data_IF_137524087366
#
_entry.id   IF_137524087366
#
_cell.length_a   1.000
_cell.length_b   1.000
_cell.length_c   1.000
_cell.angle_alpha   90.00
_cell.angle_beta   90.00
_cell.angle_gamma   90.00
#
_symmetry.space_group_name_H-M   'P 1'
#
loop_
_entity.id
_entity.type
_entity.pdbx_description
1 polymer ?
#
# COMPACT_ATOMS: atom_id res chain seq x y z
N UNK A 1 -10.32 119.54 -39.53
CA UNK A 1 -10.43 118.94 -40.69
C UNK A 1 -9.72 117.75 -40.24
N UNK A 2 -9.49 117.38 -38.79
CA UNK A 2 -9.40 115.95 -37.90
C UNK A 2 -10.72 115.80 -37.31
N UNK A 3 -11.87 116.43 -37.65
CA UNK A 3 -12.88 116.53 -36.47
C UNK A 3 -14.14 116.01 -37.29
N UNK A 4 -14.20 115.14 -39.14
CA UNK A 4 -15.25 114.81 -39.35
C UNK A 4 -14.64 113.23 -39.54
N UNK A 5 -13.66 112.51 -38.72
CA UNK A 5 -12.87 111.40 -39.29
C UNK A 5 -13.87 110.29 -37.99
N UNK A 6 -14.90 111.05 -36.81
CA UNK A 6 -15.20 110.28 -36.39
C UNK A 6 -16.11 109.00 -36.66
N UNK A 7 -16.25 108.07 -36.77
CA UNK A 7 -17.32 106.84 -36.62
C UNK A 7 -17.55 106.68 -35.23
N UNK A 8 -18.53 106.94 -34.80
CA UNK A 8 -19.17 106.73 -33.81
C UNK A 8 -18.86 105.31 -32.73
N UNK A 9 -17.47 106.04 -31.82
CA UNK A 9 -17.21 105.31 -30.97
C UNK A 9 -18.43 104.63 -30.14
N UNK A 10 -18.80 103.14 -30.51
CA UNK A 10 -19.35 102.41 -29.73
C UNK A 10 -19.09 102.27 -27.90
N UNK A 11 -18.93 102.74 -27.31
CA UNK A 11 -18.38 102.73 -26.16
C UNK A 11 -18.50 100.93 -25.55
N UNK A 12 -17.42 100.81 -25.38
CA UNK A 12 -16.71 99.20 -25.37
C UNK A 12 -17.50 99.83 -23.44
N UNK A 13 -17.88 98.45 -23.05
CA UNK A 13 -18.20 98.69 -21.66
C UNK A 13 -16.89 98.54 -20.68
N UNK A 14 -16.06 99.11 -20.25
CA UNK A 14 -14.75 99.04 -19.83
C UNK A 14 -15.17 98.19 -18.29
N UNK A 15 -15.45 96.59 -18.45
CA UNK A 15 -15.05 96.03 -17.11
C UNK A 15 -13.52 96.41 -16.11
N UNK A 16 -14.40 97.37 -15.19
CA UNK A 16 -13.11 97.21 -14.28
C UNK A 16 -12.73 95.95 -13.51
N UNK A 17 -11.81 95.13 -13.61
CA UNK A 17 -11.19 94.29 -13.13
C UNK A 17 -11.55 93.91 -12.04
N UNK A 18 -12.13 93.22 -11.44
CA UNK A 18 -11.80 92.23 -9.70
C UNK A 18 -10.54 91.53 -10.02
N UNK A 19 -9.90 92.17 -9.33
CA UNK A 19 -8.52 91.29 -8.86
C UNK A 19 -8.14 89.78 -8.61
N UNK A 20 -9.13 88.77 -9.03
CA UNK A 20 -8.72 87.90 -8.78
C UNK A 20 -8.49 86.54 -10.21
N UNK A 21 -7.56 85.53 -10.34
CA UNK A 21 -7.24 85.05 -11.12
C UNK A 21 -8.10 84.07 -11.46
N UNK A 22 -9.73 84.45 -11.63
CA UNK A 22 -10.68 83.87 -12.07
C UNK A 22 -10.18 83.06 -13.25
N UNK A 23 -9.82 81.24 -13.37
CA UNK A 23 -9.46 81.07 -14.82
C UNK A 23 -10.47 82.09 -15.89
N UNK A 24 -10.14 82.51 -16.43
CA UNK A 24 -10.95 83.22 -17.73
C UNK A 24 -11.73 81.77 -18.15
N UNK A 25 -12.97 82.05 -18.43
CA UNK A 25 -13.97 81.27 -18.93
C UNK A 25 -13.20 80.46 -20.41
N UNK A 26 -13.16 79.48 -20.75
CA UNK A 26 -13.03 79.02 -21.87
C UNK A 26 -13.50 79.81 -23.44
N UNK A 27 -14.96 80.43 -23.35
CA UNK A 27 -16.07 80.68 -23.85
C UNK A 27 -15.41 82.42 -23.94
N UNK A 28 -14.37 82.73 -23.15
CA UNK A 28 -14.36 84.34 -22.70
C UNK A 28 -12.72 84.50 -23.83
N UNK A 29 -11.78 83.67 -23.28
CA UNK A 29 -10.63 83.40 -24.51
C UNK A 29 -11.30 83.01 -25.92
N UNK A 30 -11.91 81.79 -26.02
CA UNK A 30 -12.37 82.19 -27.54
C UNK A 30 -12.87 83.06 -28.16
N UNK A 31 -13.46 83.91 -27.17
CA UNK A 31 -13.66 85.16 -28.11
C UNK A 31 -13.24 86.26 -28.25
N UNK A 32 -11.90 86.31 -26.82
CA UNK A 32 -10.48 87.28 -27.06
C UNK A 32 -9.75 86.46 -28.67
N UNK A 33 -9.68 85.18 -28.86
CA UNK A 33 -8.94 84.70 -29.70
C UNK A 33 -9.36 84.97 -31.03
N UNK A 34 -10.61 84.71 -31.05
CA UNK A 34 -11.46 84.91 -32.68
C UNK A 34 -11.48 86.50 -32.50
N UNK A 35 -12.03 87.47 -32.31
CA UNK A 35 -12.34 88.50 -32.56
C UNK A 35 -11.33 89.33 -32.00
N UNK A 36 -11.15 89.39 -30.77
CA UNK A 36 -9.87 90.92 -30.10
C UNK A 36 -8.65 90.59 -31.09
N UNK A 37 -8.03 89.35 -30.95
CA UNK A 37 -6.79 89.30 -30.78
C UNK A 37 -6.31 89.61 -32.36
N UNK A 38 -6.95 89.52 -33.79
CA UNK A 38 -6.88 89.92 -35.20
C UNK A 38 -7.08 91.50 -34.78
N UNK A 39 -7.95 92.16 -34.06
CA UNK A 39 -8.30 93.37 -34.24
C UNK A 39 -6.90 93.66 -33.49
N UNK A 40 -6.26 92.90 -32.51
CA UNK A 40 -5.16 93.92 -32.24
C UNK A 40 -4.26 94.01 -33.04
N UNK A 41 -3.75 92.66 -33.56
CA UNK A 41 -2.46 92.58 -34.38
C UNK A 41 -3.13 93.30 -35.72
N UNK A 42 -3.63 93.93 -36.28
CA UNK A 42 -4.22 94.36 -37.25
C UNK A 42 -3.59 96.08 -36.59
N UNK A 43 -3.93 97.04 -35.24
CA UNK A 43 -3.72 97.66 -35.02
C UNK A 43 -2.22 97.87 -34.47
N UNK A 44 -1.92 96.83 -34.25
CA UNK A 44 -0.27 97.10 -34.10
C UNK A 44 0.33 96.89 -35.55
N UNK A 45 -0.06 96.26 -36.44
CA UNK A 45 0.62 96.70 -37.92
C UNK A 45 -0.05 98.26 -38.74
N UNK A 46 -1.22 98.63 -38.45
CA UNK A 46 -1.85 99.63 -38.64
C UNK A 46 -0.65 100.75 -38.47
N UNK A 47 -0.46 100.94 -37.20
CA UNK A 47 0.37 102.16 -36.40
C UNK A 47 1.88 102.01 -37.00
N UNK A 48 2.41 100.17 -36.93
CA UNK A 48 3.99 100.65 -37.72
C UNK A 48 3.81 100.95 -38.99
N UNK A 49 3.07 100.60 -39.98
CA UNK A 49 2.87 101.19 -41.47
C UNK A 49 2.48 102.28 -41.28
N UNK A 50 1.55 102.96 -40.45
CA UNK A 50 1.37 104.47 -40.97
C UNK A 50 2.88 105.37 -40.39
N UNK A 51 3.38 104.92 -39.41
CA UNK A 51 4.55 105.49 -38.58
C UNK A 51 5.65 105.62 -39.75
N UNK A 52 5.75 104.64 -40.52
CA UNK A 52 6.78 104.03 -41.91
C UNK A 52 5.90 104.79 -42.81
N UNK A 53 5.27 105.28 -43.39
CA UNK A 53 4.55 105.94 -44.53
C UNK A 53 4.97 107.80 -43.96
N UNK A 54 4.87 107.95 -42.96
CA UNK A 54 4.73 109.55 -42.54
C UNK A 54 5.81 109.89 -42.31
N UNK A 55 6.78 109.06 -41.98
CA UNK A 55 8.53 108.89 -42.09
C UNK A 55 8.81 109.17 -43.67
N UNK A 56 8.27 108.33 -43.94
CA UNK A 56 8.83 108.51 -45.80
C UNK A 56 8.21 109.22 -46.63
N UNK A 57 7.16 110.19 -46.29
CA UNK A 57 6.04 111.36 -46.14
C UNK A 57 7.20 112.48 -46.25
N UNK A 58 7.37 112.17 -45.19
CA UNK A 58 8.48 113.79 -44.27
C UNK A 58 9.87 113.82 -45.32
N UNK A 59 10.43 112.61 -45.79
CA UNK A 59 11.63 112.69 -46.64
C UNK A 59 11.79 112.43 -47.66
N UNK A 60 9.93 112.40 -48.07
CA UNK A 60 9.72 112.88 -49.85
C UNK A 60 9.66 114.06 -49.97
N UNK A 61 8.54 115.07 -48.92
CA UNK A 61 8.81 116.03 -49.28
C UNK A 61 9.75 117.30 -48.53
N UNK A 62 10.81 116.84 -47.78
CA UNK A 62 12.71 117.19 -47.87
C UNK A 62 12.84 116.96 -49.07
N UNK A 63 12.88 116.24 -49.74
CA UNK A 63 13.21 116.29 -50.97
C UNK A 63 12.79 116.53 -51.81
N UNK A 64 11.53 117.42 -51.95
CA UNK A 64 10.98 117.49 -52.64
C UNK A 64 11.23 118.84 -52.64
N UNK A 65 11.33 120.09 -51.58
CA UNK A 65 11.45 121.04 -50.76
C UNK A 65 12.86 121.34 -51.33
N UNK A 66 14.05 120.70 -51.12
CA UNK A 66 15.38 120.59 -51.67
C UNK A 66 15.42 120.85 -53.13
N UNK A 67 14.66 120.08 -53.66
CA UNK A 67 14.56 120.20 -55.47
C UNK A 67 13.60 121.59 -55.89
N UNK A 68 12.76 121.59 -55.15
CA UNK A 68 12.19 122.85 -55.64
C UNK A 68 13.04 124.19 -54.99
N UNK A 69 14.18 124.53 -53.89
CA UNK A 69 15.02 124.91 -53.79
C UNK A 69 15.80 125.87 -54.68
N UNK A 70 16.51 124.55 -55.50
CA UNK A 70 17.74 124.64 -56.24
C UNK A 70 17.12 124.74 -57.80
N UNK A 71 15.57 123.79 -57.88
CA UNK A 71 15.37 124.19 -59.45
C UNK A 71 13.31 124.92 -59.12
N UNK A 72 13.23 126.00 -58.98
CA UNK A 72 12.39 126.49 -59.70
C UNK A 72 11.42 125.94 -60.14
N UNK A 73 10.16 125.53 -60.40
CA UNK A 73 9.64 124.78 -61.31
C UNK A 73 9.04 125.96 -62.56
N UNK A 74 8.79 126.07 -63.72
CA UNK A 74 8.51 127.00 -64.74
C UNK A 74 7.59 127.59 -65.29
N UNK A 75 6.59 127.23 -64.38
CA UNK A 75 4.57 127.28 -64.09
C UNK A 75 4.83 128.69 -63.05
N UNK A 76 5.90 128.51 -62.28
CA UNK A 76 6.25 129.85 -60.86
C UNK A 76 6.85 130.59 -61.69
N UNK A 77 7.62 130.91 -62.36
CA UNK A 77 8.06 131.92 -63.48
C UNK A 77 6.94 132.34 -64.13
N UNK A 78 6.80 131.54 -65.27
CA UNK A 78 5.11 132.09 -66.05
C UNK A 78 4.22 132.51 -64.89
N UNK A 79 3.84 132.00 -64.07
CA UNK A 79 3.16 133.07 -63.31
C UNK A 79 3.32 134.45 -62.17
N UNK A 80 4.43 134.40 -62.60
CA UNK A 80 5.32 135.85 -61.74
C UNK A 80 5.45 136.43 -63.29
N UNK A 81 5.46 136.27 -63.89
CA UNK A 81 5.70 137.19 -65.78
C UNK A 81 4.53 137.40 -66.09
N UNK A 82 3.30 136.65 -66.19
CA UNK A 82 2.08 136.80 -66.39
C UNK A 82 1.20 138.33 -65.92
N UNK A 83 0.56 138.71 -66.99
CA UNK A 83 -0.65 139.83 -67.00
C UNK A 83 -2.03 139.16 -66.70
N UNK A 84 -2.40 140.12 -65.78
CA UNK A 84 -3.79 140.04 -64.84
C UNK A 84 -4.82 139.06 -64.98
N UNK A 85 -5.14 139.29 -66.33
CA UNK A 85 -5.77 138.02 -66.92
C UNK A 85 -5.65 136.28 -66.74
N UNK A 86 -4.25 136.10 -67.56
CA UNK A 86 -3.51 134.81 -67.64
C UNK A 86 -3.07 134.58 -66.27
N UNK A 87 -2.34 135.52 -65.10
CA UNK A 87 -2.61 135.37 -63.85
C UNK A 87 -3.57 134.42 -63.52
N UNK A 88 -4.98 134.78 -63.25
CA UNK A 88 -6.35 134.54 -62.93
C UNK A 88 -6.20 133.14 -63.40
N UNK A 89 -5.91 132.92 -64.60
CA UNK A 89 -6.23 131.46 -65.45
C UNK A 89 -4.94 130.53 -64.16
N UNK A 90 -3.86 130.98 -64.31
CA UNK A 90 -3.05 130.12 -63.22
C UNK A 90 -3.59 129.84 -62.55
N UNK A 91 -4.00 130.49 -61.31
CA UNK A 91 -4.46 130.69 -60.43
C UNK A 91 -5.75 129.25 -59.70
N UNK A 92 -6.81 129.49 -60.78
CA UNK A 92 -7.29 128.11 -61.38
C UNK A 92 -6.77 127.03 -61.22
N UNK A 93 -6.02 127.03 -62.16
CA UNK A 93 -5.35 125.86 -62.82
C UNK A 93 -4.65 125.23 -61.02
N UNK A 94 -3.61 126.08 -60.99
CA UNK A 94 -3.36 125.80 -59.35
C UNK A 94 -3.80 125.39 -58.64
N UNK A 95 -5.29 125.70 -58.13
CA UNK A 95 -6.36 125.50 -56.97
C UNK A 95 -6.99 124.22 -57.64
N UNK A 96 -6.94 124.08 -58.63
CA UNK A 96 -7.42 122.19 -59.59
C UNK A 96 -6.47 121.39 -59.46
N UNK A 97 -4.85 121.54 -59.63
CA UNK A 97 -3.99 120.86 -59.33
C UNK A 97 -4.24 120.51 -58.04
N UNK A 98 -3.90 121.22 -57.05
CA UNK A 98 -3.98 121.10 -55.73
C UNK A 98 -5.01 120.32 -55.49
N UNK A 99 -6.55 120.31 -55.93
CA UNK A 99 -7.64 119.67 -55.72
C UNK A 99 -7.21 118.26 -56.24
N UNK A 100 -6.97 118.29 -57.39
CA UNK A 100 -6.78 117.08 -57.94
C UNK A 100 -5.72 115.99 -57.23
N UNK A 101 -4.63 116.74 -56.26
CA UNK A 101 -3.71 116.08 -56.13
C UNK A 101 -3.79 115.48 -54.43
N UNK A 102 -5.28 116.08 -53.89
CA UNK A 102 -5.83 116.14 -52.56
C UNK A 102 -6.51 114.96 -52.79
N UNK A 103 -7.40 114.97 -53.81
CA UNK A 103 -8.22 113.48 -54.32
C UNK A 103 -7.93 112.40 -54.56
N UNK A 104 -6.64 112.65 -55.38
CA UNK A 104 -5.73 111.28 -55.43
C UNK A 104 -4.82 110.94 -54.08
N UNK A 105 -4.39 111.63 -53.28
CA UNK A 105 -4.07 111.30 -52.07
C UNK A 105 -5.28 110.75 -51.21
N UNK A 106 -6.01 111.21 -51.49
CA UNK A 106 -7.72 110.95 -50.40
C UNK A 106 -7.91 108.93 -50.97
N UNK A 107 -7.78 108.69 -52.16
CA UNK A 107 -8.13 107.51 -53.36
C UNK A 107 -6.85 106.84 -52.73
N UNK A 108 -5.94 106.98 -52.83
CA UNK A 108 -4.79 106.17 -53.02
C UNK A 108 -4.92 105.56 -50.88
N UNK A 109 -5.09 106.68 -50.16
CA UNK A 109 -5.63 106.10 -49.02
C UNK A 109 -6.64 105.49 -48.52
N UNK A 110 -7.49 105.62 -48.72
CA UNK A 110 -9.04 104.58 -48.77
C UNK A 110 -8.44 103.04 -49.26
N UNK A 111 -7.72 103.45 -50.65
CA UNK A 111 -7.61 101.75 -51.27
C UNK A 111 -6.46 101.18 -50.10
N UNK A 112 -5.65 101.69 -49.69
CA UNK A 112 -4.34 101.31 -48.37
C UNK A 112 -5.28 100.88 -47.72
N UNK A 113 -6.68 101.80 -47.00
CA UNK A 113 -7.29 100.96 -46.06
C UNK A 113 -7.77 99.80 -46.24
N UNK A 114 -8.16 99.84 -47.32
CA UNK A 114 -8.78 98.76 -47.96
C UNK A 114 -8.33 97.77 -47.88
N UNK A 115 -7.35 97.65 -48.30
CA UNK A 115 -6.78 96.90 -48.71
C UNK A 115 -6.19 95.84 -47.15
N UNK A 116 -6.08 96.53 -46.08
CA UNK A 116 -5.22 95.97 -45.00
C UNK A 116 -6.50 95.84 -44.35
N UNK A 117 -7.71 96.19 -44.53
CA UNK A 117 -9.23 95.48 -43.92
C UNK A 117 -9.54 93.77 -44.42
N UNK A 118 -9.42 94.17 -45.56
CA UNK A 118 -10.05 92.94 -46.27
C UNK A 118 -9.61 91.81 -45.96
N UNK A 119 -8.12 91.35 -45.71
CA UNK A 119 -7.40 90.04 -45.15
C UNK A 119 -8.18 89.77 -43.53
N UNK A 120 -8.30 90.63 -42.62
CA UNK A 120 -9.22 90.50 -41.44
C UNK A 120 -10.78 90.31 -41.14
N UNK A 121 -11.20 91.34 -42.62
CA UNK A 121 -12.76 90.41 -42.98
C UNK A 121 -12.87 89.02 -43.37
N UNK A 122 -11.76 88.71 -43.87
CA UNK A 122 -11.59 87.07 -44.34
C UNK A 122 -11.82 86.19 -43.41
N UNK A 123 -10.75 86.79 -42.83
CA UNK A 123 -10.43 85.58 -41.20
C UNK A 123 -11.67 85.75 -40.23
N UNK A 124 -12.56 87.12 -40.34
CA UNK A 124 -13.53 86.96 -39.27
C UNK A 124 -14.74 85.72 -39.80
N UNK A 125 -15.13 86.38 -41.63
CA UNK A 125 -15.73 85.29 -42.23
C UNK A 125 -15.75 83.81 -41.96
N UNK A 126 -14.32 83.31 -41.97
CA UNK A 126 -13.99 81.82 -41.47
C UNK A 126 -14.27 81.98 -40.43
N UNK A 127 -14.14 82.33 -39.50
CA UNK A 127 -13.92 81.75 -37.78
C UNK A 127 -15.63 81.76 -37.70
N UNK A 128 -16.37 82.88 -38.15
CA UNK A 128 -17.46 82.79 -38.20
C UNK A 128 -18.54 81.35 -38.58
N UNK A 129 -17.77 81.05 -40.08
CA UNK A 129 -17.99 79.64 -40.74
C UNK A 129 -17.92 78.78 -39.47
N UNK A 130 -16.97 78.72 -39.11
CA UNK A 130 -16.05 77.18 -38.28
C UNK A 130 -16.89 77.46 -37.10
N UNK A 131 -17.52 78.58 -35.95
CA UNK A 131 -18.37 78.82 -35.25
C UNK A 131 -19.64 78.48 -35.12
N UNK A 132 -20.33 78.43 -36.59
CA UNK A 132 -21.50 77.90 -36.95
C UNK A 132 -21.45 76.46 -37.22
N UNK A 133 -20.37 76.07 -37.77
CA UNK A 133 -20.05 74.16 -38.42
C UNK A 133 -19.65 73.48 -36.54
N UNK A 134 -19.19 74.24 -35.68
CA UNK A 134 -19.07 73.82 -34.19
C UNK A 134 -20.71 74.00 -33.76
N UNK A 135 -21.48 74.84 -33.88
CA UNK A 135 -22.54 75.15 -33.12
C UNK A 135 -23.60 73.66 -33.76
N UNK A 136 -23.39 73.50 -34.95
CA UNK A 136 -24.49 72.16 -35.52
C UNK A 136 -23.45 71.35 -35.11
N UNK A 137 -22.96 71.30 -34.84
CA UNK A 137 -22.18 69.79 -34.39
C UNK A 137 -22.29 69.62 -33.00
N UNK A 138 -22.22 70.53 -32.33
CA UNK A 138 -22.52 70.74 -30.94
C UNK A 138 -24.45 70.19 -30.83
N UNK A 139 -25.47 70.83 -31.46
CA UNK A 139 -26.67 70.33 -31.38
C UNK A 139 -26.83 69.07 -31.79
N UNK A 140 -26.52 68.60 -32.85
CA UNK A 140 -26.71 66.91 -33.28
C UNK A 140 -26.03 66.18 -31.58
N UNK A 141 -24.96 66.76 -31.27
CA UNK A 141 -24.50 65.71 -30.15
C UNK A 141 -24.91 65.98 -28.83
N UNK A 142 -25.91 67.07 -28.53
CA UNK A 142 -26.81 67.37 -27.85
C UNK A 142 -27.93 66.53 -27.92
N UNK A 143 -28.81 66.39 -29.54
CA UNK A 143 -30.15 65.85 -29.87
C UNK A 143 -29.38 64.11 -29.34
N UNK A 144 -28.57 63.74 -29.84
CA UNK A 144 -28.01 62.26 -29.36
C UNK A 144 -27.90 61.68 -28.11
N UNK A 145 -27.48 62.86 -27.22
CA UNK A 145 -27.31 62.69 -25.93
C UNK A 145 -28.37 62.66 -25.05
N UNK A 146 -29.44 63.82 -25.39
CA UNK A 146 -30.72 63.66 -24.94
C UNK A 146 -31.85 62.04 -25.21
N UNK A 147 -31.73 61.46 -26.31
CA UNK A 147 -32.03 60.53 -26.50
C UNK A 147 -31.47 59.30 -25.61
N UNK A 148 -30.15 59.55 -24.97
CA UNK A 148 -29.66 58.66 -24.54
C UNK A 148 -29.83 58.16 -22.53
N UNK A 149 -29.99 59.96 -22.23
CA UNK A 149 -30.10 60.58 -21.10
C UNK A 149 -30.87 59.92 -19.94
N UNK A 150 -32.08 59.89 -20.87
CA UNK A 150 -33.24 59.19 -19.85
C UNK A 150 -33.06 57.32 -19.65
N UNK A 151 -32.70 56.97 -20.76
CA UNK A 151 -32.06 55.62 -20.40
C UNK A 151 -30.96 56.04 -19.27
N UNK A 152 -30.38 56.24 -19.58
CA UNK A 152 -29.11 56.61 -18.22
C UNK A 152 -29.38 56.73 -17.08
N UNK A 153 -30.91 57.63 -16.93
CA UNK A 153 -31.33 57.73 -15.91
C UNK A 153 -32.12 56.67 -15.15
N UNK A 154 -33.21 56.22 -16.55
CA UNK A 154 -34.12 55.05 -15.61
C UNK A 154 -32.59 53.76 -15.00
N UNK A 155 -31.09 53.54 -15.68
CA UNK A 155 -30.36 52.43 -15.20
C UNK A 155 -29.91 53.27 -13.90
N UNK A 156 -29.45 54.19 -13.78
CA UNK A 156 -29.17 54.63 -12.55
C UNK A 156 -29.80 54.65 -11.53
N UNK A 157 -31.27 54.79 -11.45
CA UNK A 157 -32.23 54.97 -10.47
C UNK A 157 -32.29 53.10 -10.28
N UNK A 158 -32.30 52.49 -11.39
CA UNK A 158 -33.09 50.90 -11.04
C UNK A 158 -31.55 50.27 -10.10
N UNK A 159 -30.33 50.70 -10.55
CA UNK A 159 -29.35 50.13 -9.33
C UNK A 159 -29.10 51.06 -8.31
N UNK A 160 -29.52 52.56 -8.29
CA UNK A 160 -29.62 53.18 -6.99
C UNK A 160 -30.71 51.32 -6.17
N UNK A 161 -31.81 51.58 -6.34
CA UNK A 161 -32.62 51.33 -6.24
C UNK A 161 -32.87 49.15 -5.48
N UNK A 162 -31.15 48.67 -6.38
CA UNK A 162 -30.98 47.68 -6.07
C UNK A 162 -30.02 47.58 -4.85
N UNK A 163 -28.99 49.00 -5.31
CA UNK A 163 -27.90 49.29 -3.86
C UNK A 163 -28.60 49.13 -2.30
N UNK A 164 -30.06 49.56 -2.74
CA UNK A 164 -30.57 50.34 -1.57
C UNK A 164 -31.39 49.07 -1.01
N UNK A 165 -31.69 47.54 -2.05
CA UNK A 165 -32.39 46.48 -1.56
C UNK A 165 -31.58 45.81 -0.73
N UNK A 166 -30.05 45.57 -1.28
CA UNK A 166 -29.40 45.04 -0.93
C UNK A 166 -28.68 45.36 0.35
N UNK A 167 -28.34 46.49 0.74
CA UNK A 167 -28.22 47.67 2.19
C UNK A 167 -29.24 46.86 2.95
N UNK A 168 -30.74 47.29 2.64
CA UNK A 168 -31.50 46.38 3.65
C UNK A 168 -31.76 45.17 4.11
N UNK A 169 -31.51 44.18 3.05
CA UNK A 169 -31.25 43.01 3.23
C UNK A 169 -29.93 42.58 4.13
N UNK A 170 -28.58 43.15 4.22
CA UNK A 170 -27.52 43.01 4.54
C UNK A 170 -28.18 43.49 6.15
N UNK A 171 -28.79 44.41 6.65
CA UNK A 171 -29.41 45.24 7.91
C UNK A 171 -30.06 44.40 8.62
N UNK A 172 -31.07 43.60 8.00
CA UNK A 172 -32.24 42.60 8.21
C UNK A 172 -31.14 41.22 8.54
N UNK A 173 -30.35 40.99 8.08
CA UNK A 173 -29.41 39.55 8.16
C UNK A 173 -28.49 39.98 9.70
N UNK A 174 -28.10 41.30 9.41
CA UNK A 174 -27.27 42.35 10.82
C UNK A 174 -28.12 41.77 11.93
N UNK A 175 -29.37 42.18 11.98
CA UNK A 175 -30.46 42.05 12.86
C UNK A 175 -31.26 40.38 13.36
N UNK A 176 -31.31 39.79 12.48
CA UNK A 176 -31.11 38.45 12.60
C UNK A 176 -30.55 37.66 13.72
N UNK A 177 -30.77 37.41 14.80
CA UNK A 177 -29.87 36.85 16.17
C UNK A 177 -28.81 35.68 15.93
N UNK A 178 -27.81 36.62 15.64
CA UNK A 178 -26.45 35.42 15.39
C UNK A 178 -26.00 34.58 16.03
N UNK A 179 -26.60 34.34 17.78
CA UNK A 179 -26.62 32.98 18.29
C UNK A 179 -27.61 31.91 17.73
N UNK A 180 -28.74 32.21 17.85
CA UNK A 180 -29.89 31.69 17.05
C UNK A 180 -29.14 30.98 15.49
N UNK A 181 -28.26 31.60 14.77
CA UNK A 181 -27.95 31.12 13.63
C UNK A 181 -26.34 30.57 13.79
N UNK A 182 -26.11 31.15 14.69
CA UNK A 182 -24.87 30.08 14.64
C UNK A 182 -25.36 28.33 15.78
N UNK A 183 -25.98 28.36 16.67
CA UNK A 183 -26.67 27.30 16.80
C UNK A 183 -27.69 26.48 15.85
N UNK A 184 -27.89 27.20 15.16
CA UNK A 184 -28.93 26.01 13.96
C UNK A 184 -27.39 25.55 12.94
N UNK A 185 -25.97 26.28 12.64
CA UNK A 185 -25.31 26.02 12.05
C UNK A 185 -24.19 24.75 12.75
N UNK A 186 -24.65 24.74 14.66
CA UNK A 186 -23.83 23.94 15.30
C UNK A 186 -24.81 22.74 14.76
N UNK A 187 -26.03 22.44 15.33
CA UNK A 187 -27.07 21.63 15.13
C UNK A 187 -27.15 20.77 13.74
N UNK A 188 -26.73 22.24 12.24
CA UNK A 188 -26.23 21.36 11.23
C UNK A 188 -25.14 20.10 11.35
N UNK A 189 -24.04 20.58 11.97
CA UNK A 189 -22.44 20.19 12.22
C UNK A 189 -22.95 18.54 12.65
N UNK A 190 -23.63 18.68 13.69
CA UNK A 190 -23.96 17.76 14.76
C UNK A 190 -25.01 16.67 14.31
N UNK A 191 -26.10 16.96 13.11
CA UNK A 191 -26.70 16.14 12.45
C UNK A 191 -25.96 15.65 10.63
N UNK A 192 -25.22 16.18 10.45
CA UNK A 192 -24.46 16.13 9.04
C UNK A 192 -23.39 14.76 9.94
N UNK A 193 -22.60 15.04 10.83
CA UNK A 193 -21.89 14.05 11.93
C UNK A 193 -22.59 12.78 12.19
N UNK A 194 -24.10 12.93 12.70
CA UNK A 194 -24.76 11.86 12.94
C UNK A 194 -25.17 11.16 11.74
N UNK A 195 -25.00 11.49 10.86
CA UNK A 195 -25.69 10.96 9.41
C UNK A 195 -24.35 10.58 9.26
N UNK A 196 -22.94 10.65 8.93
CA UNK A 196 -22.13 10.39 8.41
C UNK A 196 -21.81 9.14 9.59
N UNK A 197 -21.85 8.80 10.48
CA UNK A 197 -21.55 7.87 11.37
C UNK A 197 -23.17 6.92 11.46
N UNK A 198 -24.08 7.41 11.17
CA UNK A 198 -25.15 5.96 10.41
C UNK A 198 -24.58 5.80 9.04
N UNK A 199 -23.55 6.36 8.08
CA UNK A 199 -24.00 5.96 7.18
C UNK A 199 -22.77 5.09 7.05
N UNK A 200 -21.60 5.29 7.68
CA UNK A 200 -20.64 4.18 7.72
C UNK A 200 -21.04 3.04 8.41
N UNK A 201 -22.00 3.38 9.59
CA UNK A 201 -22.52 2.41 10.23
C UNK A 201 -23.27 0.77 9.66
N UNK A 202 -24.05 1.95 8.80
CA UNK A 202 -24.89 1.47 7.56
C UNK A 202 -23.87 0.39 6.52
N UNK A 203 -22.62 1.20 6.02
CA UNK A 203 -21.56 0.44 5.22
C UNK A 203 -21.35 -0.89 5.41
N UNK A 204 -20.87 -0.75 7.64
CA UNK A 204 -20.68 -1.71 7.66
C UNK A 204 -21.28 -2.99 8.14
N UNK A 205 -22.69 -2.92 8.77
CA UNK A 205 -23.55 -3.60 8.50
C UNK A 205 -23.72 -4.56 7.20
N UNK A 206 -23.89 -3.55 6.08
CA UNK A 206 -23.88 -4.28 4.63
C UNK A 206 -22.94 -5.08 4.27
N UNK A 207 -21.57 -4.60 4.33
CA UNK A 207 -20.82 -5.92 4.41
C UNK A 207 -20.69 -7.29 4.95
N UNK A 208 -21.40 -6.90 6.30
CA UNK A 208 -21.39 -7.88 7.55
C UNK A 208 -22.60 -8.69 7.21
N UNK A 209 -23.26 -8.57 6.39
CA UNK A 209 -24.64 -9.15 5.95
C UNK A 209 -24.25 -9.68 4.67
N UNK A 210 -23.39 -9.38 3.75
CA UNK A 210 -22.23 -9.82 2.67
C UNK A 210 -21.60 -11.14 3.12
N UNK A 211 -20.97 -10.73 3.53
CA UNK A 211 -20.18 -11.94 4.76
C UNK A 211 -21.06 -13.24 5.39
N UNK A 212 -22.31 -12.64 5.89
CA UNK A 212 -22.99 -14.03 6.72
C UNK A 212 -23.90 -14.78 5.33
N UNK A 213 -24.43 -14.05 4.33
CA UNK A 213 -24.95 -14.83 2.81
C UNK A 213 -23.54 -15.61 2.31
N UNK A 214 -22.58 -15.09 2.14
CA UNK A 214 -21.62 -16.15 1.64
C UNK A 214 -21.63 -17.38 2.54
N UNK A 215 -21.02 -17.47 3.68
CA UNK A 215 -21.40 -18.05 4.30
C UNK A 215 -22.32 -18.91 4.56
N UNK A 216 -23.51 -18.65 4.53
CA UNK A 216 -24.93 -19.51 4.38
C UNK A 216 -24.29 -20.04 3.05
N UNK A 217 -24.40 -19.38 1.95
CA UNK A 217 -23.69 -20.20 0.85
C UNK A 217 -22.59 -21.27 0.74
N UNK A 218 -21.79 -20.98 1.46
CA UNK A 218 -20.72 -22.23 1.87
C UNK A 218 -21.24 -22.76 2.41
N UNK A 219 -21.98 -23.15 3.62
CA UNK A 219 -22.49 -24.00 4.44
C UNK A 219 -23.50 -24.72 3.84
N UNK A 220 -24.45 -24.38 2.79
CA UNK A 220 -25.30 -24.82 2.06
C UNK A 220 -24.62 -25.75 1.11
N UNK A 221 -23.37 -25.40 0.30
CA UNK A 221 -22.86 -26.17 -0.40
C UNK A 221 -21.97 -27.47 0.11
N UNK A 222 -21.26 -27.00 1.49
CA UNK A 222 -20.72 -28.79 2.21
C UNK A 222 -21.43 -29.24 3.06
N UNK A 223 -23.36 -28.78 2.75
CA UNK A 223 -24.45 -29.68 3.14
C UNK A 223 -24.46 -30.57 2.62
N UNK A 224 -24.68 -30.13 1.32
CA UNK A 224 -25.21 -31.01 -0.29
C UNK A 224 -23.74 -31.70 -0.61
N UNK A 225 -22.68 -31.64 -0.14
CA UNK A 225 -21.66 -32.48 -0.46
C UNK A 225 -21.24 -33.33 0.85
N UNK A 226 -22.12 -33.19 2.21
CA UNK A 226 -21.95 -34.33 2.80
C UNK A 226 -22.97 -34.93 2.69
N UNK A 227 -24.76 -34.51 2.35
CA UNK A 227 -25.80 -35.28 1.87
C UNK A 227 -25.05 -36.43 0.44
N UNK A 228 -24.38 -36.02 -0.77
CA UNK A 228 -24.01 -36.62 -1.78
C UNK A 228 -23.22 -37.91 -0.92
N UNK A 229 -21.84 -37.75 0.10
CA UNK A 229 -21.12 -38.45 1.03
C UNK A 229 -21.78 -39.05 1.91
N UNK A 230 -23.16 -39.49 2.06
CA UNK A 230 -23.76 -39.95 2.74
C UNK A 230 -24.98 -40.85 2.27
N UNK A 231 -24.91 -40.43 0.62
CA UNK A 231 -25.81 -41.02 -0.29
C UNK A 231 -24.99 -42.57 -0.64
N UNK A 232 -23.75 -42.04 -0.90
CA UNK A 232 -22.61 -43.02 -1.67
C UNK A 232 -22.31 -43.92 -0.72
N UNK A 233 -22.06 -43.35 0.66
CA UNK A 233 -22.04 -43.97 1.79
C UNK A 233 -23.14 -45.60 1.65
N UNK A 234 -24.32 -44.97 2.04
CA UNK A 234 -25.43 -46.06 1.75
C UNK A 234 -25.68 -46.71 1.15
N UNK A 235 -25.16 -46.41 -0.94
CA UNK A 235 -25.33 -47.12 -1.79
C UNK A 235 -23.69 -48.67 -1.41
N UNK A 236 -22.81 -48.03 -0.68
CA UNK A 236 -21.68 -48.89 -0.37
C UNK A 236 -22.05 -49.76 0.82
N UNK A 237 -23.04 -49.76 1.71
CA UNK A 237 -23.17 -50.26 2.67
C UNK A 237 -24.67 -50.80 1.61
N UNK A 238 -25.64 -50.47 1.23
CA UNK A 238 -25.98 -52.09 0.23
C UNK A 238 -25.78 -52.72 -0.95
N UNK A 239 -24.52 -52.26 -1.55
CA UNK A 239 -23.82 -53.56 -1.81
C UNK A 239 -23.22 -54.07 -0.98
N UNK A 240 -22.88 -54.09 0.37
CA UNK A 240 -22.06 -54.95 1.45
C UNK A 240 -23.02 -55.32 2.21
N UNK A 241 -24.32 -55.91 1.92
CA UNK A 241 -25.60 -56.72 3.02
C UNK A 241 -25.39 -57.38 3.32
N UNK A 242 -23.88 -58.27 3.26
CA UNK A 242 -23.19 -59.63 4.06
C UNK A 242 -22.52 -59.09 5.39
N UNK A 243 -22.33 -57.93 5.62
CA UNK A 243 -21.48 -57.62 7.05
C UNK A 243 -22.47 -56.79 7.79
N UNK A 244 -23.64 -57.43 8.50
CA UNK A 244 -24.54 -56.71 9.51
C UNK A 244 -23.08 -56.50 10.67
N UNK A 245 -23.28 -55.43 11.35
CA UNK A 245 -22.66 -55.05 12.60
C UNK A 245 -22.46 -56.18 13.94
N UNK A 246 -23.54 -57.20 14.09
CA UNK A 246 -23.63 -58.02 14.40
C UNK A 246 -22.51 -59.08 14.05
N UNK A 247 -22.30 -58.94 12.68
CA UNK A 247 -21.48 -60.36 12.27
C UNK A 247 -20.24 -59.94 12.80
N UNK A 248 -19.88 -58.75 12.21
CA UNK A 248 -18.35 -57.92 12.38
C UNK A 248 -18.15 -58.20 14.33
N UNK A 249 -19.33 -58.00 15.21
CA UNK A 249 -18.94 -58.22 16.59
C UNK A 249 -18.51 -59.42 17.34
N UNK A 250 -19.73 -60.34 16.70
CA UNK A 250 -19.67 -62.28 16.75
C UNK A 250 -18.02 -62.08 16.03
N UNK A 251 -17.46 -61.63 15.19
CA UNK A 251 -16.03 -62.34 14.72
C UNK A 251 -14.89 -61.60 15.56
N UNK A 252 -15.47 -60.24 15.78
CA UNK A 252 -14.15 -59.71 16.77
C UNK A 252 -14.23 -60.61 17.98
N UNK A 253 -15.60 -60.65 18.58
CA UNK A 253 -15.49 -61.54 19.90
C UNK A 253 -15.04 -62.93 19.88
N UNK A 254 -14.91 -63.27 18.81
CA UNK A 254 -14.50 -64.68 18.76
C UNK A 254 -12.51 -65.01 18.18
N UNK A 255 -12.35 -63.15 17.40
CA UNK A 255 -10.82 -63.18 17.88
C UNK A 255 -10.36 -62.76 19.11
N UNK A 256 -10.93 -62.45 19.88
CA UNK A 256 -10.64 -61.87 21.06
C UNK A 256 -10.76 -62.40 22.22
N UNK A 257 -11.59 -63.56 22.09
CA UNK A 257 -11.45 -65.03 22.63
C UNK A 257 -10.34 -65.59 22.42
N UNK A 258 -10.24 -66.27 21.27
CA UNK A 258 -9.01 -66.74 20.12
C UNK A 258 -7.72 -65.86 20.90
N UNK A 259 -7.36 -65.21 20.99
CA UNK A 259 -6.26 -64.18 21.86
C UNK A 259 -6.16 -64.44 22.56
N UNK A 260 -7.68 -64.34 23.72
CA UNK A 260 -7.25 -64.75 25.02
C UNK A 260 -6.87 -65.91 25.40
N UNK A 261 -7.49 -66.99 25.00
CA UNK A 261 -7.09 -68.39 25.10
C UNK A 261 -5.36 -69.03 24.94
N UNK A 262 -5.06 -68.00 24.04
CA UNK A 262 -3.57 -68.04 23.45
C UNK A 262 -2.22 -67.23 24.19
N UNK A 263 -2.88 -66.17 24.43
CA UNK A 263 -2.00 -65.24 25.16
C UNK A 263 -1.42 -64.04 23.74
N UNK A 264 -2.42 -64.24 23.02
CA UNK A 264 -1.68 -63.57 22.24
C UNK A 264 -2.61 -62.05 21.90
N UNK A 265 -2.31 -60.96 21.79
CA UNK A 265 -2.74 -59.61 21.64
C UNK A 265 -2.44 -59.69 20.01
N UNK A 266 -3.68 -58.91 19.04
CA UNK A 266 -3.29 -58.34 18.11
C UNK A 266 -3.33 -56.59 18.31
N UNK A 267 -2.22 -55.93 17.74
CA UNK A 267 -1.92 -54.91 18.01
C UNK A 267 -2.47 -53.89 16.66
N UNK A 268 -2.39 -54.67 15.25
CA UNK A 268 -2.31 -53.98 14.53
C UNK A 268 -2.79 -54.85 13.39
N UNK A 269 -3.86 -54.72 12.23
CA UNK A 269 -4.39 -55.68 10.95
C UNK A 269 -4.76 -54.38 10.42
N UNK A 270 -3.60 -53.96 9.19
CA UNK A 270 -3.70 -53.35 8.08
C UNK A 270 -3.61 -54.43 7.02
N UNK A 271 -4.22 -54.03 5.79
CA UNK A 271 -3.87 -54.98 4.71
C UNK A 271 -2.25 -55.04 3.97
N UNK A 272 -1.57 -54.23 4.44
CA UNK A 272 -0.40 -54.27 3.99
C UNK A 272 0.58 -54.82 5.28
N UNK A 273 0.29 -54.90 6.79
CA UNK A 273 0.44 -55.29 7.36
C UNK A 273 -0.02 -55.80 9.37
N UNK A 274 0.47 -56.90 9.27
CA UNK A 274 -0.27 -57.41 10.82
C UNK A 274 1.18 -57.95 11.64
N UNK A 275 0.89 -57.00 13.14
CA UNK A 275 1.70 -56.91 14.47
C UNK A 275 0.37 -58.12 15.32
N UNK A 276 1.14 -59.10 15.79
CA UNK A 276 0.65 -59.57 17.30
C UNK A 276 1.94 -59.93 18.25
N UNK A 277 1.55 -59.70 19.45
CA UNK A 277 2.66 -59.90 20.45
C UNK A 277 2.02 -61.15 21.17
N UNK A 278 3.19 -61.72 21.58
CA UNK A 278 2.82 -63.20 22.20
C UNK A 278 3.61 -63.37 23.36
N UNK A 279 2.63 -63.47 24.63
CA UNK A 279 2.31 -63.89 26.27
C UNK A 279 3.05 -62.34 26.48
N UNK A 280 2.94 -61.11 26.26
CA UNK A 280 3.31 -59.94 26.69
C UNK A 280 5.01 -59.73 26.00
N UNK A 281 5.66 -60.23 25.68
CA UNK A 281 7.11 -60.81 25.74
C UNK A 281 7.55 -60.64 23.97
N UNK A 282 7.04 -61.41 23.32
CA UNK A 282 7.13 -61.87 21.49
C UNK A 282 6.44 -60.79 20.64
N UNK A 283 7.11 -59.92 20.15
CA UNK A 283 6.26 -58.83 18.92
C UNK A 283 6.64 -59.62 17.53
N UNK A 284 5.70 -59.86 17.13
CA UNK A 284 5.72 -60.49 15.67
C UNK A 284 4.90 -59.33 14.40
N UNK A 285 5.97 -59.28 13.68
CA UNK A 285 5.49 -57.81 13.01
C UNK A 285 5.63 -59.12 11.30
N UNK A 286 4.89 -58.79 10.67
CA UNK A 286 4.24 -59.60 9.52
C UNK A 286 4.45 -58.51 8.47
N UNK A 287 4.86 -58.20 7.53
CA UNK A 287 4.77 -57.76 6.30
C UNK A 287 3.75 -58.56 5.10
N UNK A 288 2.57 -57.99 4.85
CA UNK A 288 1.53 -58.60 4.09
C UNK A 288 1.81 -58.52 2.87
N UNK A 289 3.04 -58.02 2.01
CA UNK A 289 3.95 -57.56 1.39
C UNK A 289 3.92 -58.98 0.11
N UNK A 290 3.93 -58.99 -1.53
CA UNK A 290 4.60 -60.28 -2.19
C UNK A 290 5.46 -61.40 -1.45
N UNK A 291 6.47 -60.76 -0.37
CA UNK A 291 6.82 -61.69 0.35
C UNK A 291 6.85 -61.23 1.78
N UNK A 292 6.14 -61.94 2.26
CA UNK A 292 6.10 -62.20 3.91
C UNK A 292 6.97 -62.38 4.39
N UNK A 293 7.69 -61.63 4.97
CA UNK A 293 8.62 -61.42 6.15
C UNK A 293 8.14 -61.48 7.46
N UNK A 294 8.94 -62.15 8.23
CA UNK A 294 9.21 -62.06 9.96
C UNK A 294 9.39 -61.79 10.66
N UNK A 295 9.22 -60.48 11.35
CA UNK A 295 10.20 -59.80 12.07
C UNK A 295 10.22 -59.88 13.86
N UNK A 296 10.83 -60.19 14.34
CA UNK A 296 10.78 -60.43 15.77
C UNK A 296 11.30 -59.38 16.57
N UNK A 297 10.77 -59.04 17.53
CA UNK A 297 11.16 -58.26 19.03
C UNK A 297 10.51 -58.68 20.29
N UNK A 298 12.24 -58.50 21.16
CA UNK A 298 11.67 -58.31 22.69
C UNK A 298 10.60 -56.84 22.69
N UNK A 299 9.66 -57.22 24.18
CA UNK A 299 8.67 -56.03 24.72
C UNK A 299 9.08 -56.09 25.54
N UNK A 300 9.85 -54.82 25.96
CA UNK A 300 10.09 -54.51 27.69
C UNK A 300 8.31 -54.79 28.41
N UNK A 301 8.30 -55.43 29.97
CA UNK A 301 7.27 -55.56 30.46
C UNK A 301 6.88 -54.20 31.20
N UNK A 302 5.96 -53.70 30.64
CA UNK A 302 5.71 -52.26 30.92
C UNK A 302 5.62 -51.07 30.22
N UNK A 303 5.74 -51.00 28.67
CA UNK A 303 5.81 -50.09 28.11
C UNK A 303 4.50 -49.78 27.42
N UNK A 304 4.12 -48.58 27.29
CA UNK A 304 2.48 -48.75 26.64
C UNK A 304 2.97 -48.83 24.93
N UNK A 305 2.05 -49.72 24.47
CA UNK A 305 1.96 -49.77 22.70
C UNK A 305 1.55 -48.59 22.15
N UNK A 306 2.66 -47.51 22.02
CA UNK A 306 2.12 -46.29 21.52
C UNK A 306 3.25 -46.49 19.99
N UNK A 307 2.18 -46.02 19.10
CA UNK A 307 2.87 -46.01 17.56
C UNK A 307 3.85 -45.21 17.68
N UNK A 308 4.92 -44.69 18.33
CA UNK A 308 5.86 -43.58 17.79
C UNK A 308 7.25 -44.48 18.25
N UNK A 309 7.26 -45.58 18.98
CA UNK A 309 8.48 -46.76 19.82
C UNK A 309 9.18 -46.70 18.22
N UNK A 310 8.32 -46.95 17.14
CA UNK A 310 8.68 -47.44 15.66
C UNK A 310 10.11 -47.20 15.01
N UNK A 311 11.42 -46.19 15.91
CA UNK A 311 12.20 -45.75 15.33
C UNK A 311 13.38 -46.01 16.10
N UNK A 312 13.60 -46.14 16.98
CA UNK A 312 14.22 -46.52 18.22
C UNK A 312 14.42 -48.08 18.83
N UNK A 313 15.36 -48.63 18.63
CA UNK A 313 15.95 -50.22 19.34
C UNK A 313 16.01 -49.61 20.92
N UNK A 314 15.30 -49.41 21.52
CA UNK A 314 15.54 -49.71 22.99
C UNK A 314 16.82 -50.55 23.41
N UNK A 315 17.69 -49.36 23.93
CA UNK A 315 19.09 -49.84 24.02
C UNK A 315 18.99 -50.96 25.38
N UNK A 316 19.67 -52.37 25.16
CA UNK A 316 19.99 -53.67 25.78
C UNK A 316 19.87 -53.05 27.16
N UNK A 317 18.89 -53.12 27.80
CA UNK A 317 19.04 -53.36 29.72
C UNK A 317 19.65 -54.35 29.88
N UNK A 318 21.14 -54.64 29.76
CA UNK A 318 21.79 -55.65 30.65
C UNK A 318 22.95 -56.58 30.02
N UNK A 319 24.01 -57.17 30.37
CA UNK A 319 24.36 -57.88 29.34
C UNK A 319 23.91 -59.06 28.82
N UNK A 320 22.87 -60.06 29.54
CA UNK A 320 22.29 -60.62 29.97
C UNK A 320 21.20 -60.81 28.68
N UNK A 321 20.37 -59.63 28.53
CA UNK A 321 19.45 -59.16 27.80
C UNK A 321 19.85 -59.29 26.02
N UNK A 322 21.49 -58.69 26.05
CA UNK A 322 22.31 -59.06 24.82
C UNK A 322 22.11 -60.07 24.48
N UNK A 323 22.31 -61.25 25.04
CA UNK A 323 22.83 -62.46 24.84
C UNK A 323 21.20 -63.32 24.17
N UNK A 324 20.28 -62.82 24.95
CA UNK A 324 18.70 -63.15 24.30
C UNK A 324 18.36 -62.74 23.28
N UNK A 325 18.73 -61.12 22.71
CA UNK A 325 18.26 -60.29 21.59
C UNK A 325 18.93 -61.30 20.23
N UNK A 326 20.49 -61.81 20.79
CA UNK A 326 21.33 -61.96 19.68
C UNK A 326 20.89 -63.44 19.05
N UNK A 327 20.11 -64.13 20.32
CA UNK A 327 19.60 -65.22 19.38
C UNK A 327 17.91 -65.76 19.05
N UNK A 328 17.46 -64.34 19.30
CA UNK A 328 15.92 -64.08 18.23
C UNK A 328 16.48 -63.66 16.90
N UNK A 329 17.83 -62.94 16.68
CA UNK A 329 18.08 -62.74 15.87
C UNK A 329 18.70 -63.80 14.64
N UNK A 330 19.18 -65.11 15.49
CA UNK A 330 19.45 -66.15 14.75
C UNK A 330 18.15 -66.88 14.41
N UNK A 331 17.01 -66.91 15.09
CA UNK A 331 16.04 -67.40 14.84
C UNK A 331 15.05 -66.83 13.41
N UNK A 332 15.07 -65.57 13.43
CA UNK A 332 14.57 -64.36 12.63
C UNK A 332 15.29 -64.66 11.51
N UNK A 333 16.86 -64.87 10.89
CA UNK A 333 17.38 -65.07 10.02
C UNK A 333 17.25 -66.65 9.34
N UNK A 334 17.09 -67.56 10.79
CA UNK A 334 16.82 -68.44 9.56
C UNK A 334 15.18 -68.87 9.49
N UNK A 335 14.41 -67.99 9.87
CA UNK A 335 13.26 -68.38 9.07
C UNK A 335 12.53 -67.33 8.13
N UNK A 336 13.49 -66.26 8.20
CA UNK A 336 13.65 -65.38 6.75
C UNK A 336 14.16 -65.94 5.49
N UNK A 337 15.32 -67.17 6.11
CA UNK A 337 16.50 -67.55 4.71
C UNK A 337 15.47 -68.81 4.47
N UNK A 338 14.34 -69.72 5.30
CA UNK A 338 13.65 -70.27 4.13
C UNK A 338 12.80 -70.34 2.96
N UNK A 339 12.89 -69.47 2.15
CA UNK A 339 12.36 -69.02 1.27
C UNK A 339 11.12 -69.48 0.40
N UNK A 340 11.25 -70.96 0.07
CA UNK A 340 10.88 -71.30 -1.02
C UNK A 340 9.60 -72.53 -0.73
N UNK A 341 9.60 -72.93 0.78
CA UNK A 341 8.30 -74.30 0.45
C UNK A 341 7.63 -74.50 1.81
N UNK A 342 7.27 -73.61 2.68
CA UNK A 342 6.62 -73.44 4.04
C UNK A 342 5.99 -72.53 3.54
N UNK A 343 4.37 -72.67 3.75
CA UNK A 343 3.78 -71.67 4.30
C UNK A 343 3.49 -70.94 4.92
N UNK A 344 3.15 -69.78 5.44
CA UNK A 344 3.26 -68.66 6.28
C UNK A 344 3.03 -68.65 7.75
N UNK A 345 1.62 -69.71 7.62
CA UNK A 345 1.45 -71.00 8.60
C UNK A 345 3.12 -71.74 9.73
N UNK A 346 2.86 -72.35 8.60
CA UNK A 346 4.08 -73.24 9.10
C UNK A 346 6.09 -72.26 9.54
N UNK A 347 5.88 -71.63 8.85
CA UNK A 347 6.81 -70.19 9.10
C UNK A 347 6.75 -69.77 11.09
N UNK A 348 5.32 -69.37 11.07
CA UNK A 348 4.85 -69.12 12.45
C UNK A 348 4.93 -70.06 13.56
N UNK A 349 4.54 -71.27 13.28
CA UNK A 349 4.89 -72.43 14.10
C UNK A 349 6.27 -72.67 14.25
N UNK A 350 7.13 -73.05 13.38
CA UNK A 350 8.58 -73.19 13.42
C UNK A 350 9.17 -71.68 14.50
N UNK A 351 8.65 -70.74 14.26
CA UNK A 351 9.14 -69.48 15.31
C UNK A 351 8.54 -70.04 16.89
N UNK A 352 7.16 -70.42 16.77
CA UNK A 352 6.63 -70.52 18.36
C UNK A 352 7.15 -71.66 19.27
N UNK A 353 7.29 -72.97 18.30
CA UNK A 353 7.97 -73.88 19.00
C UNK A 353 9.62 -73.77 18.84
N UNK A 354 10.31 -72.66 18.43
CA UNK A 354 11.61 -72.28 18.92
C UNK A 354 11.12 -71.50 20.30
N UNK A 355 10.34 -70.54 20.24
CA UNK A 355 10.20 -69.84 21.12
C UNK A 355 9.83 -70.32 22.44
N UNK A 356 9.06 -71.29 22.50
CA UNK A 356 8.80 -71.75 23.71
C UNK A 356 9.72 -72.90 24.17
N UNK A 357 10.22 -73.51 23.48
CA UNK A 357 12.17 -73.64 23.87
C UNK A 357 12.56 -72.83 24.60
N UNK A 358 12.81 -71.97 24.16
CA UNK A 358 13.77 -70.32 24.70
C UNK A 358 13.35 -70.39 25.32
N UNK A 359 11.93 -69.76 25.98
CA UNK A 359 11.26 -69.78 27.04
C UNK A 359 11.72 -70.34 28.01
N UNK A 360 11.08 -71.82 27.93
CA UNK A 360 11.85 -72.89 29.05
C UNK A 360 13.35 -72.59 29.56
N UNK A 361 14.00 -72.37 28.41
CA UNK A 361 15.71 -72.11 28.51
C UNK A 361 15.72 -71.17 29.38
N UNK A 362 15.21 -69.94 29.21
CA UNK A 362 15.30 -68.88 30.21
C UNK A 362 14.65 -68.97 31.43
N UNK A 363 13.63 -69.68 31.64
CA UNK A 363 13.27 -69.87 32.90
C UNK A 363 14.13 -70.53 33.68
N UNK A 364 14.80 -71.64 33.02
CA UNK A 364 15.62 -72.80 34.16
C UNK A 364 17.04 -72.35 34.42
N UNK A 365 17.65 -70.89 33.29
CA UNK A 365 18.96 -70.33 33.59
C UNK A 365 18.22 -69.36 34.78
N UNK A 366 17.17 -68.46 34.51
CA UNK A 366 16.45 -67.46 35.74
C UNK A 366 16.29 -68.44 37.07
N UNK A 367 16.48 -69.57 36.98
CA UNK A 367 16.08 -70.71 37.71
C UNK A 367 17.92 -71.09 38.76
N UNK A 368 18.94 -71.38 37.93
CA UNK A 368 20.22 -71.47 38.24
C UNK A 368 20.71 -70.32 39.34
N UNK A 369 20.74 -69.20 38.49
CA UNK A 369 21.03 -67.53 38.87
C UNK A 369 20.74 -67.42 40.38
N UNK A 370 19.41 -67.84 40.60
CA UNK A 370 18.85 -67.89 41.83
C UNK A 370 20.15 -68.61 42.87
N UNK A 371 20.61 -69.60 42.12
CA UNK A 371 21.00 -70.70 43.33
C UNK A 371 22.55 -70.43 43.50
N UNK A 372 23.30 -70.16 42.24
CA UNK A 372 25.48 -69.78 42.06
C UNK A 372 24.90 -68.72 40.73
N UNK A 373 26.28 -68.27 40.88
CA UNK A 373 26.69 -66.62 39.99
C UNK A 373 26.32 -67.48 38.76
N UNK A 374 25.69 -66.75 37.91
CA UNK A 374 25.93 -67.01 36.71
C UNK A 374 26.37 -66.22 34.80
N UNK A 375 27.30 -66.41 34.42
CA UNK A 375 27.67 -65.84 33.19
C UNK A 375 27.43 -66.20 31.89
N UNK A 376 26.62 -65.58 31.46
CA UNK A 376 26.04 -66.05 29.69
C UNK A 376 26.48 -64.97 28.43
N UNK A 377 26.77 -66.28 27.63
CA UNK A 377 27.85 -65.38 26.52
C UNK A 377 27.06 -66.09 25.56
N UNK A 378 27.01 -65.37 24.25
CA UNK A 378 26.67 -65.36 22.82
C UNK A 378 27.72 -65.75 22.27
N UNK A 379 28.40 -66.86 21.64
CA UNK A 379 29.78 -67.16 20.75
C UNK A 379 28.46 -66.82 19.29
N UNK A 380 28.93 -65.89 18.59
CA UNK A 380 28.14 -65.82 17.59
C UNK A 380 29.11 -66.54 15.88
N UNK A 381 29.86 -67.35 16.31
CA UNK A 381 30.60 -68.12 15.13
C UNK A 381 30.52 -69.30 15.03
N UNK A 382 30.25 -69.85 16.70
CA UNK A 382 29.44 -71.32 16.56
C UNK A 382 28.00 -71.49 16.66
N UNK A 383 27.20 -70.49 16.82
CA UNK A 383 25.48 -69.94 17.05
C UNK A 383 25.62 -71.10 18.07
N UNK A 384 26.32 -70.51 19.40
CA UNK A 384 26.09 -71.58 20.55
C UNK A 384 25.95 -70.69 21.57
N UNK A 385 25.60 -71.21 22.44
CA UNK A 385 24.91 -70.15 23.57
C UNK A 385 26.15 -70.97 25.04
N UNK A 386 26.94 -71.00 25.72
CA UNK A 386 27.61 -70.44 26.59
C UNK A 386 27.22 -70.04 27.57
N UNK A 387 26.83 -71.21 28.91
CA UNK A 387 26.00 -71.15 29.99
C UNK A 387 27.55 -70.95 31.21
N UNK A 388 28.00 -70.59 31.69
CA UNK A 388 29.08 -70.12 32.55
C UNK A 388 28.40 -70.69 34.32
N UNK A 389 28.54 -71.81 35.14
CA UNK A 389 28.09 -71.54 36.27
C UNK A 389 28.87 -71.49 37.56
N UNK A 390 29.36 -70.98 38.59
CA UNK A 390 30.26 -70.75 39.55
C UNK A 390 30.13 -71.50 40.43
N UNK A 391 30.49 -72.86 40.64
CA UNK A 391 30.15 -73.73 42.05
C UNK A 391 31.33 -73.28 43.61
N UNK A 392 31.11 -72.71 44.31
CA UNK A 392 31.91 -72.98 45.68
C UNK A 392 31.50 -73.71 46.96
N UNK A 393 31.98 -73.55 47.70
CA UNK A 393 32.12 -74.97 48.43
C UNK A 393 33.12 -74.80 49.85
N UNK A 394 32.87 -73.84 50.88
CA UNK A 394 34.06 -73.54 51.54
C UNK A 394 34.59 -74.48 52.32
N UNK A 395 33.34 -75.71 52.52
CA UNK A 395 33.85 -76.92 53.58
C UNK A 395 34.94 -78.01 53.27
N UNK A 396 35.05 -77.79 51.64
CA UNK A 396 35.68 -79.06 50.91
C UNK A 396 37.33 -77.87 50.60
N UNK A 397 37.11 -76.73 50.60
CA UNK A 397 37.98 -75.80 49.37
C UNK A 397 38.16 -75.85 47.96
N UNK A 398 36.99 -75.82 47.72
CA UNK A 398 36.99 -76.29 46.00
C UNK A 398 35.78 -74.83 45.24
N UNK A 399 36.85 -74.54 44.14
CA UNK A 399 35.64 -73.19 43.42
C UNK A 399 36.37 -73.99 41.98
N UNK A 400 34.86 -74.04 41.23
CA UNK A 400 35.36 -74.37 39.44
C UNK A 400 33.94 -73.86 39.09
N UNK A 401 34.52 -73.70 37.99
CA UNK A 401 33.17 -73.45 36.84
C UNK A 401 32.92 -74.52 36.12
N UNK A 402 31.29 -74.59 35.52
CA UNK A 402 30.78 -75.34 34.60
C UNK A 402 30.24 -75.14 33.57
N UNK A 403 31.00 -74.62 32.12
CA UNK A 403 30.60 -74.19 31.18
C UNK A 403 29.57 -75.16 30.58
N UNK A 404 28.51 -74.83 30.14
CA UNK A 404 27.49 -75.62 29.28
C UNK A 404 27.26 -74.94 27.81
N UNK A 405 27.61 -75.41 26.97
CA UNK A 405 26.96 -75.21 25.57
C UNK A 405 25.75 -75.96 24.91
N UNK A 406 24.92 -74.68 24.56
CA UNK A 406 23.92 -75.13 23.61
C UNK A 406 23.79 -74.82 22.39
N UNK A 407 23.27 -75.45 21.35
CA UNK A 407 23.62 -74.95 19.57
C UNK A 407 22.00 -73.66 19.72
N UNK A 408 22.53 -72.88 19.23
CA UNK A 408 21.29 -72.02 18.19
C UNK A 408 20.85 -72.37 17.29
N UNK A 409 19.45 -72.32 16.23
CA UNK A 409 18.66 -71.81 17.58
C UNK A 409 18.21 -73.39 18.51
N UNK A 410 17.70 -73.33 19.70
CA UNK A 410 17.64 -73.83 20.98
C UNK A 410 16.27 -74.43 20.74
N UNK A 411 15.91 -75.49 19.27
CA UNK A 411 14.87 -76.19 18.84
C UNK A 411 14.73 -77.49 19.86
N UNK A 412 15.86 -78.34 20.31
CA UNK A 412 15.93 -79.43 21.19
C UNK A 412 16.30 -79.15 22.45
N UNK A 413 15.80 -78.35 22.86
CA UNK A 413 15.88 -77.98 24.54
C UNK A 413 14.50 -78.68 25.38
N UNK A 414 14.68 -79.23 25.93
CA UNK A 414 15.44 -79.77 26.80
C UNK A 414 16.79 -81.08 25.93
N UNK A 415 17.70 -81.04 25.91
CA UNK A 415 18.73 -81.72 24.84
C UNK A 415 18.66 -83.03 25.55
N UNK A 416 18.26 -84.07 24.68
CA UNK A 416 19.08 -85.58 25.12
C UNK A 416 20.35 -85.74 26.37
N UNK A 417 21.18 -84.94 26.01
CA UNK A 417 22.54 -84.67 26.36
C UNK A 417 22.75 -83.52 26.72
N UNK A 418 23.72 -82.55 27.81
CA UNK A 418 23.93 -81.48 27.73
C UNK A 418 25.63 -81.71 27.40
N UNK A 419 26.04 -80.83 26.59
CA UNK A 419 27.47 -80.56 26.50
C UNK A 419 27.91 -79.32 27.43
N UNK A 420 29.14 -80.25 28.40
CA UNK A 420 29.62 -79.33 29.56
C UNK A 420 31.18 -79.49 29.86
N UNK A 421 31.76 -78.40 30.11
CA UNK A 421 33.09 -78.93 30.12
C UNK A 421 33.80 -77.95 31.60
N UNK A 422 34.09 -78.44 32.36
CA UNK A 422 34.88 -78.15 33.72
C UNK A 422 36.30 -76.92 33.87
N UNK A 423 36.26 -76.29 34.18
CA UNK A 423 37.71 -75.07 34.76
C UNK A 423 37.34 -75.16 36.33
N UNK A 424 38.53 -75.53 36.70
CA UNK A 424 38.75 -75.95 38.25
C UNK A 424 39.72 -74.18 38.44
N UNK A 425 39.24 -73.89 39.57
CA UNK A 425 40.07 -72.27 39.76
C UNK A 425 40.86 -72.95 41.46
N UNK A 426 40.15 -73.47 42.33
CA UNK A 426 40.52 -74.16 43.62
C UNK A 426 40.42 -75.47 43.74
N UNK A 427 41.12 -76.26 44.23
CA UNK A 427 40.85 -77.38 44.59
C UNK A 427 41.26 -78.60 43.19
N UNK A 428 41.05 -79.61 43.32
CA UNK A 428 41.48 -80.75 42.48
C UNK A 428 40.06 -81.55 42.68
N UNK A 429 39.03 -81.08 41.87
CA UNK A 429 37.98 -81.99 41.03
C UNK A 429 38.05 -82.39 39.97
N UNK A 430 37.97 -84.17 40.34
CA UNK A 430 38.14 -85.14 39.08
C UNK A 430 36.65 -84.76 37.78
N UNK A 431 37.18 -84.69 36.63
CA UNK A 431 36.36 -84.82 35.52
C UNK A 431 35.27 -86.58 36.27
N UNK A 432 35.67 -87.50 36.70
CA UNK A 432 35.04 -88.19 36.68
C UNK A 432 34.07 -88.34 37.70
N UNK A 433 34.25 -87.55 38.85
CA UNK A 433 32.99 -87.79 39.74
C UNK A 433 32.12 -86.90 39.14
N UNK A 434 32.14 -85.46 38.34
CA UNK A 434 31.36 -84.84 37.74
C UNK A 434 30.24 -85.76 36.95
N UNK A 435 31.49 -86.53 35.99
CA UNK A 435 30.57 -87.44 34.57
C UNK A 435 29.05 -88.18 35.83
N UNK A 436 29.72 -89.27 36.07
CA UNK A 436 28.77 -89.83 37.48
C UNK A 436 27.47 -89.15 37.64
N UNK A 437 27.59 -88.00 37.92
CA UNK A 437 26.72 -87.46 38.46
C UNK A 437 25.56 -86.80 37.62
N UNK A 438 26.47 -86.51 36.41
CA UNK A 438 25.77 -85.69 34.90
C UNK A 438 25.45 -86.73 33.70
N UNK A 439 25.71 -88.02 34.54
CA UNK A 439 25.38 -89.24 33.24
C UNK A 439 24.40 -90.24 34.29
N UNK A 440 24.52 -90.31 35.44
CA UNK A 440 23.30 -91.14 36.09
C UNK A 440 21.48 -90.55 35.57
N UNK A 441 21.64 -89.04 35.17
CA UNK A 441 20.43 -88.59 34.20
C UNK A 441 20.59 -89.80 33.20
N UNK A 442 19.71 -90.61 33.04
CA UNK A 442 19.33 -91.07 31.33
C UNK A 442 18.96 -90.14 30.67
N UNK A 443 18.12 -90.49 29.57
CA UNK A 443 17.34 -89.07 28.64
C UNK A 443 16.18 -89.13 29.65
N UNK A 444 16.15 -87.82 30.05
CA UNK A 444 15.41 -87.03 30.74
C UNK A 444 14.00 -87.78 30.84
N UNK A 445 13.31 -88.04 31.42
CA UNK A 445 11.77 -88.58 30.89
C UNK A 445 10.90 -87.46 30.26
N UNK A 446 10.54 -88.16 29.73
CA UNK A 446 9.31 -87.36 28.92
C UNK A 446 9.15 -86.19 29.90
N UNK A 447 9.16 -84.72 30.14
CA UNK A 447 8.14 -84.18 30.74
C UNK A 447 9.10 -83.82 32.10
N UNK A 448 10.18 -83.84 32.26
CA UNK A 448 10.87 -83.24 33.31
C UNK A 448 11.38 -81.64 33.01
N UNK A 449 11.05 -80.91 33.26
CA UNK A 449 11.02 -79.70 33.29
C UNK A 449 12.45 -79.12 34.16
N UNK A 450 13.03 -78.07 33.59
CA UNK A 450 14.40 -77.98 33.84
C UNK A 450 15.77 -78.26 33.77
N UNK A 451 16.27 -79.23 32.84
CA UNK A 451 17.52 -80.56 33.22
C UNK A 451 18.77 -79.78 33.55
N UNK A 452 18.82 -78.47 33.37
CA UNK A 452 19.45 -77.07 33.34
C UNK A 452 19.70 -77.19 35.00
N UNK A 453 19.11 -76.74 35.76
CA UNK A 453 19.20 -76.67 36.76
C UNK A 453 18.95 -77.60 37.69
N UNK A 454 18.11 -79.01 37.43
CA UNK A 454 18.47 -80.19 38.11
C UNK A 454 20.07 -80.63 37.97
N UNK A 455 20.44 -80.18 36.75
CA UNK A 455 21.65 -80.44 36.72
C UNK A 455 22.91 -79.84 37.48
N UNK A 456 22.42 -78.73 37.52
CA UNK A 456 23.22 -77.95 38.72
C UNK A 456 22.96 -78.19 40.38
N UNK A 457 21.48 -78.60 40.59
CA UNK A 457 21.31 -78.98 42.14
C UNK A 457 22.08 -80.04 42.36
N UNK A 458 22.14 -81.15 41.72
CA UNK A 458 22.48 -82.56 41.69
C UNK A 458 24.14 -82.35 42.17
N UNK A 459 24.84 -81.62 41.31
CA UNK A 459 26.17 -80.68 41.47
C UNK A 459 26.16 -80.45 43.32
N UNK A 460 25.16 -79.62 43.17
CA UNK A 460 25.33 -79.07 44.65
C UNK A 460 25.59 -80.07 46.03
N UNK A 461 24.12 -80.91 45.56
CA UNK A 461 24.09 -82.09 46.80
C UNK A 461 25.23 -82.88 47.03
N UNK A 462 26.23 -83.01 45.53
CA UNK A 462 27.14 -83.68 45.77
C UNK A 462 28.10 -83.10 46.25
N UNK A 463 28.79 -81.89 46.53
CA UNK A 463 29.40 -80.81 46.92
C UNK A 463 29.32 -80.81 48.39
N UNK A 464 28.01 -81.25 48.96
CA UNK A 464 27.41 -81.25 50.48
C UNK A 464 27.44 -82.51 50.70
N UNK A 465 27.98 -83.57 50.00
CA UNK A 465 28.05 -84.85 50.63
C UNK A 465 29.53 -85.06 50.80
N UNK A 466 30.38 -84.38 50.33
CA UNK A 466 32.02 -84.21 50.49
C UNK A 466 32.50 -84.12 52.07
N UNK A 467 33.46 -85.28 52.41
CA UNK A 467 34.06 -85.05 53.65
C UNK A 467 34.93 -83.61 54.08
N UNK A 468 34.12 -82.59 55.05
CA UNK A 468 34.59 -81.41 55.15
C UNK A 468 36.43 -81.89 55.68
N UNK A 469 37.11 -80.98 54.83
CA UNK A 469 38.40 -81.37 55.23
C UNK A 469 38.91 -80.63 56.28
N UNK A 470 38.83 -80.62 57.47
CA UNK A 470 39.01 -79.72 58.60
C UNK A 470 40.51 -79.63 58.72
N UNK A 471 41.18 -78.01 57.93
CA UNK A 471 42.56 -77.84 57.96
C UNK A 471 42.15 -76.20 59.03
#
# INVERSE_FOLDING_TARGET
FMDDLCPTVIPRPVARGSSTPERSSLHDAAKASVALLPEWELYQFLCGELEQYIEKGRQTVAKSESTFRVNNPSSILDYLLAPGYERLHLELDFKLLKEHARLQSKKIWYTWREMLLQPVLKSYEQSLQSLRDDQQSIRRFKESVQDSLPVLQRYQESLRQHIQAVKDRKLTLQKCDQEELQGLREAIREQSQVLNSCGDEFTRLQREQQDKTQRLEDLKRRKAELEQGIAQARETLAQNTFYTIGNLQERKERLDTLCGLHDVQLLELTPQRSRWCFRQRLLLTMDRTLEPTLNLAWVTPGAPFTQEEATNPVQSVGETQAVWESMLRDIETRVNSVTTHRTVYQRVQSLLDAWHHLDELQRDVAKVQVRSPTALSYVSETQSLLIKVFFSHYGSDRQFYISFWLRSPVITYPPPNLEWDLENVYGNTSLTMLKDCMTTTGPWPPGTFYPLANACRQVHTLLESLPVTKH
#
